data_IF_688916758506
#
_entry.id   IF_688916758506
#
_cell.length_a   1.000
_cell.length_b   1.000
_cell.length_c   1.000
_cell.angle_alpha   90.00
_cell.angle_beta   90.00
_cell.angle_gamma   90.00
#
_symmetry.space_group_name_H-M   'P 1'
#
loop_
_entity.id
_entity.type
_entity.pdbx_description
1 polymer ?
#
# COMPACT_ATOMS: atom_id res chain seq x y z
N UNK A 1 13.21 4.94 -18.37
CA UNK A 1 12.81 3.50 -17.86
C UNK A 1 13.26 2.62 -19.07
N UNK A 2 14.67 1.86 -18.57
CA UNK A 2 14.87 0.95 -19.43
C UNK A 2 14.63 -0.54 -19.03
N UNK A 3 13.46 -1.25 -19.68
CA UNK A 3 13.24 -2.68 -19.66
C UNK A 3 11.74 -2.71 -19.30
N UNK A 4 11.12 -1.52 -20.41
CA UNK A 4 9.39 -1.03 -20.30
C UNK A 4 9.04 -2.50 -21.03
N UNK A 5 7.44 -2.17 -20.58
CA UNK A 5 6.32 -3.40 -21.57
C UNK A 5 6.86 -3.12 -22.98
N UNK A 6 6.55 -3.90 -23.76
CA UNK A 6 6.40 -4.23 -25.31
C UNK A 6 4.91 -3.87 -25.80
N UNK A 7 4.74 -3.45 -26.96
CA UNK A 7 3.57 -3.34 -27.29
C UNK A 7 2.44 -4.11 -27.10
N UNK A 8 2.59 -5.27 -27.36
CA UNK A 8 1.89 -6.56 -27.07
C UNK A 8 1.47 -6.90 -25.79
N UNK A 9 2.47 -6.47 -24.87
CA UNK A 9 2.16 -6.17 -22.83
C UNK A 9 0.71 -5.25 -22.91
N UNK A 10 1.20 -4.16 -23.40
CA UNK A 10 0.84 -2.80 -23.44
C UNK A 10 -1.12 -3.01 -23.72
N UNK A 11 -0.82 -3.41 -25.22
CA UNK A 11 -2.28 -3.67 -25.69
C UNK A 11 -2.88 -4.59 -25.13
N UNK A 12 -2.25 -5.70 -24.00
CA UNK A 12 -3.44 -6.40 -23.32
C UNK A 12 -3.71 -6.15 -22.16
N UNK A 13 -2.71 -5.49 -21.50
CA UNK A 13 -3.20 -4.69 -20.48
C UNK A 13 -3.89 -3.74 -20.59
N UNK A 14 -4.05 -2.78 -21.85
CA UNK A 14 -5.09 -2.13 -22.16
C UNK A 14 -6.10 -2.72 -22.55
N UNK A 15 -6.79 -3.38 -23.20
CA UNK A 15 -8.00 -3.90 -23.88
C UNK A 15 -8.48 -4.50 -21.94
N UNK A 16 -7.48 -5.50 -21.43
CA UNK A 16 -8.19 -6.20 -19.94
C UNK A 16 -8.81 -5.06 -18.92
N UNK A 17 -7.96 -3.93 -19.29
CA UNK A 17 -8.43 -2.31 -18.05
C UNK A 17 -9.79 -2.05 -18.58
N UNK A 18 -10.03 -1.82 -20.10
CA UNK A 18 -11.06 -1.52 -21.03
C UNK A 18 -11.97 -2.08 -20.43
N UNK A 19 -11.86 -3.64 -20.14
CA UNK A 19 -12.76 -4.32 -20.54
C UNK A 19 -13.51 -4.16 -18.76
N UNK A 20 -12.75 -4.07 -17.71
CA UNK A 20 -12.84 -4.36 -16.41
C UNK A 20 -13.59 -2.63 -16.29
N UNK A 21 -13.02 -1.59 -16.70
CA UNK A 21 -13.58 -0.63 -15.92
C UNK A 21 -15.06 -0.02 -17.01
N UNK A 22 -15.54 -0.90 -18.09
CA UNK A 22 -16.61 -0.84 -18.82
C UNK A 22 -17.65 -2.12 -18.09
N UNK A 23 -17.32 -2.68 -17.30
CA UNK A 23 -18.01 -3.92 -16.56
C UNK A 23 -18.24 -3.13 -15.26
N UNK A 24 -17.50 -2.58 -14.67
CA UNK A 24 -17.42 -1.29 -12.75
C UNK A 24 -17.88 -0.57 -13.46
N UNK A 25 -18.54 0.14 -14.35
CA UNK A 25 -18.45 1.51 -14.59
C UNK A 25 -19.42 2.00 -13.58
N UNK A 26 -20.80 1.09 -13.35
CA UNK A 26 -22.33 2.07 -12.19
C UNK A 26 -21.65 1.41 -10.64
N UNK A 27 -20.32 0.59 -10.50
CA UNK A 27 -20.05 0.41 -9.28
C UNK A 27 -18.53 1.15 -8.74
N UNK A 28 -18.14 1.86 -9.86
CA UNK A 28 -16.82 2.72 -9.85
C UNK A 28 -16.87 3.67 -8.25
N UNK A 29 -16.10 3.55 -7.43
CA UNK A 29 -15.61 4.11 -6.56
C UNK A 29 -15.87 5.89 -6.80
N UNK A 30 -16.16 6.61 -6.00
CA UNK A 30 -16.54 8.03 -6.56
C UNK A 30 -15.86 8.77 -5.52
N UNK A 31 -14.76 9.75 -5.19
CA UNK A 31 -14.24 10.34 -3.96
C UNK A 31 -15.31 11.52 -3.89
N UNK A 32 -15.45 11.84 -2.15
CA UNK A 32 -16.22 12.69 -1.59
C UNK A 32 -15.98 13.51 -1.98
N UNK A 33 -16.95 14.75 -2.32
CA UNK A 33 -16.45 16.03 -2.95
C UNK A 33 -15.88 16.12 -3.88
N UNK A 34 -16.34 15.40 -5.19
CA UNK A 34 -15.34 14.89 -6.13
C UNK A 34 -14.81 16.30 -6.96
N UNK A 35 -16.07 17.98 -7.01
CA UNK A 35 -15.72 18.76 -7.61
C UNK A 35 -14.87 19.75 -7.24
N UNK A 36 -14.32 19.31 -5.82
CA UNK A 36 -13.33 20.01 -4.95
C UNK A 36 -11.96 19.26 -4.88
N UNK A 37 -11.70 18.40 -5.74
CA UNK A 37 -10.71 17.65 -5.75
C UNK A 37 -10.08 17.36 -6.90
N UNK A 38 -8.53 17.28 -7.38
CA UNK A 38 -7.49 17.18 -8.21
C UNK A 38 -7.87 15.39 -8.51
N UNK A 39 -8.33 15.47 -9.66
CA UNK A 39 -8.52 14.13 -10.36
C UNK A 39 -6.89 13.97 -11.44
N UNK A 40 -6.32 12.72 -11.35
CA UNK A 40 -5.16 12.45 -12.22
C UNK A 40 -5.07 11.11 -12.60
N UNK A 41 -4.48 10.83 -13.60
CA UNK A 41 -4.48 9.75 -14.78
C UNK A 41 -3.04 9.35 -15.15
N UNK A 42 -2.54 8.01 -14.83
CA UNK A 42 -1.33 7.65 -15.61
C UNK A 42 -1.82 6.95 -16.72
N UNK A 43 -1.43 7.45 -17.62
CA UNK A 43 -1.62 6.67 -19.18
C UNK A 43 -0.54 5.25 -18.96
N UNK A 44 -0.84 4.58 -19.84
CA UNK A 44 0.08 3.31 -20.80
C UNK A 44 1.83 3.68 -21.28
N UNK A 45 1.76 5.18 -21.62
CA UNK A 45 2.83 5.57 -21.96
C UNK A 45 3.86 5.99 -20.63
N UNK A 46 3.23 5.66 -19.71
CA UNK A 46 3.87 6.52 -18.32
C UNK A 46 3.40 7.89 -18.34
N UNK A 47 2.89 8.86 -18.84
CA UNK A 47 2.83 10.07 -18.66
C UNK A 47 1.47 9.91 -17.71
N UNK A 48 1.54 11.32 -16.65
CA UNK A 48 0.97 11.65 -15.69
C UNK A 48 -0.14 13.07 -15.97
N UNK A 49 -1.14 12.87 -16.09
CA UNK A 49 -2.19 13.54 -16.60
C UNK A 49 -3.04 14.37 -15.65
N UNK A 50 -2.29 15.47 -15.09
CA UNK A 50 -2.77 15.83 -14.10
C UNK A 50 -3.49 16.99 -14.24
N UNK A 51 -4.09 17.66 -13.42
CA UNK A 51 -4.51 19.06 -12.96
C UNK A 51 -6.05 18.77 -13.70
N UNK A 52 -6.46 17.34 -13.28
CA UNK A 52 -8.13 17.20 -13.96
C UNK A 52 -9.05 17.84 -13.08
N UNK A 53 -10.17 17.87 -13.60
CA UNK A 53 -11.39 18.24 -13.06
C UNK A 53 -12.71 17.05 -13.38
N UNK A 54 -13.59 17.16 -12.46
CA UNK A 54 -15.00 16.44 -12.81
C UNK A 54 -15.86 16.73 -11.83
N UNK A 55 -16.82 17.79 -12.42
CA UNK A 55 -17.97 18.20 -11.95
C UNK A 55 -19.01 16.96 -11.36
N UNK A 56 -19.41 16.02 -11.97
CA UNK A 56 -20.04 15.23 -11.49
C UNK A 56 -19.36 13.37 -11.43
N UNK A 57 -20.14 12.26 -10.69
CA UNK A 57 -19.63 10.95 -11.01
C UNK A 57 -19.78 11.36 -12.50
N UNK A 58 -20.79 11.24 -13.45
CA UNK A 58 -20.96 10.64 -14.50
C UNK A 58 -19.66 11.25 -15.54
N UNK A 59 -19.24 12.33 -15.53
CA UNK A 59 -18.21 12.89 -15.95
C UNK A 59 -17.31 12.39 -15.52
N UNK A 60 -16.89 12.09 -14.56
CA UNK A 60 -15.44 10.87 -13.89
C UNK A 60 -15.50 9.71 -15.01
N UNK A 61 -16.56 9.07 -14.52
CA UNK A 61 -16.92 7.56 -15.36
C UNK A 61 -16.81 7.42 -16.61
N UNK A 62 -17.21 8.80 -17.74
CA UNK A 62 -16.93 8.32 -19.05
C UNK A 62 -15.52 9.25 -19.33
N UNK A 63 -14.75 9.95 -18.38
CA UNK A 63 -13.37 10.23 -18.59
C UNK A 63 -12.87 8.71 -18.65
N UNK A 64 -12.48 7.87 -17.67
CA UNK A 64 -12.73 6.43 -17.65
C UNK A 64 -12.72 5.78 -18.44
N UNK A 65 -13.91 5.60 -19.24
CA UNK A 65 -14.41 4.67 -20.04
C UNK A 65 -13.93 5.48 -21.09
N UNK A 66 -13.20 6.72 -21.51
CA UNK A 66 -12.51 6.97 -22.56
C UNK A 66 -11.05 7.16 -23.14
N UNK A 67 -10.53 6.99 -21.26
CA UNK A 67 -8.91 6.93 -22.17
C UNK A 67 -8.45 5.87 -21.50
N UNK A 68 -9.29 5.07 -20.57
CA UNK A 68 -8.58 3.43 -20.09
C UNK A 68 -7.05 3.90 -19.43
N UNK A 69 -7.43 4.56 -18.27
CA UNK A 69 -6.19 5.06 -17.67
C UNK A 69 -5.24 3.57 -17.15
N UNK A 70 -4.23 3.70 -17.15
CA UNK A 70 -3.16 2.75 -16.11
C UNK A 70 -3.22 2.97 -14.71
N UNK A 71 -3.81 3.90 -14.34
CA UNK A 71 -3.88 3.87 -12.72
C UNK A 71 -5.00 5.46 -12.63
N UNK A 72 -5.72 5.30 -11.57
CA UNK A 72 -6.62 6.65 -11.09
C UNK A 72 -6.03 7.38 -10.10
N UNK A 73 -6.08 8.47 -10.11
CA UNK A 73 -5.94 9.19 -9.16
C UNK A 73 -6.57 10.53 -8.47
N UNK A 74 -6.56 10.96 -7.09
CA UNK A 74 -7.47 11.76 -6.98
C UNK A 74 -6.55 12.64 -5.48
N UNK A 75 -7.25 14.03 -5.12
CA UNK A 75 -6.31 14.97 -4.17
C UNK A 75 -6.62 14.46 -2.96
N UNK A 76 -5.31 14.00 -1.70
CA UNK A 76 -6.23 14.01 -0.13
C UNK A 76 -7.13 15.46 0.34
N UNK A 77 -6.29 16.66 -0.48
CA UNK A 77 -6.88 18.05 -0.43
C UNK A 77 -8.05 18.46 -1.14
N UNK A 78 -8.45 19.22 -0.41
CA UNK A 78 -9.85 20.49 -1.56
C UNK A 78 -9.63 21.18 -1.85
N UNK A 79 -9.82 21.50 -2.85
CA UNK A 79 -9.89 22.95 -3.92
C UNK A 79 -11.25 23.76 -4.08
N UNK A 80 -10.37 25.02 -4.66
CA UNK A 80 -12.00 25.58 -5.10
C UNK A 80 -11.91 25.65 -7.04
N UNK A 81 -10.33 25.60 -7.24
CA UNK A 81 -10.23 25.47 -8.67
C UNK A 81 -8.80 24.53 -8.59
N UNK A 82 -9.58 22.75 -8.52
CA UNK A 82 -9.10 21.87 -8.63
C UNK A 82 -8.01 21.64 -9.49
N UNK A 83 -8.80 22.26 -10.84
CA UNK A 83 -7.77 21.79 -12.50
C UNK A 83 -6.87 23.04 -12.42
N UNK A 84 -6.56 23.76 -11.74
CA UNK A 84 -5.35 25.29 -11.61
C UNK A 84 -4.08 24.56 -11.85
N UNK A 85 -3.31 24.89 -12.62
CA UNK A 85 -1.93 24.34 -12.70
C UNK A 85 -0.83 24.48 -11.52
N UNK A 86 -1.16 25.97 -11.49
CA UNK A 86 -0.72 26.59 -10.35
C UNK A 86 -1.50 26.24 -8.82
N UNK A 87 -0.34 26.09 -7.75
CA UNK A 87 -0.82 25.56 -6.77
C UNK A 87 -1.44 26.27 -5.80
N UNK A 88 -0.51 27.45 -5.70
CA UNK A 88 -0.94 28.42 -4.55
C UNK A 88 -2.40 29.40 -5.41
N UNK A 89 -2.70 29.11 -6.73
CA UNK A 89 -4.31 29.84 -7.41
C UNK A 89 -4.97 28.61 -7.40
N UNK A 90 -4.82 27.36 -6.35
CA UNK A 90 -6.44 26.69 -6.33
C UNK A 90 -7.40 26.76 -5.48
N UNK A 91 -6.90 27.70 -4.90
CA UNK A 91 -7.58 27.99 -3.42
C UNK A 91 -7.83 27.22 -2.43
N UNK A 92 -6.68 26.56 -1.76
CA UNK A 92 -6.56 25.39 -0.75
C UNK A 92 -7.42 25.48 0.13
N UNK A 93 -8.66 24.13 0.40
CA UNK A 93 -9.50 24.60 1.48
C UNK A 93 -9.52 23.34 2.66
N UNK A 94 -8.63 22.82 2.44
CA UNK A 94 -8.16 21.36 3.55
C UNK A 94 -7.77 20.42 2.81
N UNK A 95 -7.61 19.31 3.73
CA UNK A 95 -7.07 18.09 3.74
C UNK A 95 -7.33 16.65 4.41
N UNK A 96 -7.52 15.48 3.67
CA UNK A 96 -7.98 14.31 4.50
C UNK A 96 -6.37 13.94 5.20
N UNK A 97 -6.73 13.32 6.52
CA UNK A 97 -5.40 12.89 6.56
C UNK A 97 -5.39 11.24 6.31
N UNK A 98 -3.75 11.04 6.01
CA UNK A 98 -3.88 9.63 5.17
C UNK A 98 -2.60 9.08 5.35
N UNK A 99 -2.30 7.86 5.60
CA UNK A 99 -1.34 6.87 5.99
C UNK A 99 -0.75 6.31 5.48
N UNK A 100 0.43 5.68 4.72
CA UNK A 100 0.95 4.84 3.67
C UNK A 100 1.53 3.52 4.48
N UNK A 101 1.33 2.40 4.40
CA UNK A 101 1.80 1.32 5.23
C UNK A 101 2.38 0.45 3.69
N UNK A 102 3.25 0.42 3.39
CA UNK A 102 4.17 -0.48 2.68
C UNK A 102 4.63 -1.88 3.18
N UNK A 103 4.33 -3.10 3.10
CA UNK A 103 4.71 -4.00 3.71
C UNK A 103 6.53 -3.86 2.95
N UNK A 104 6.79 -3.33 2.12
CA UNK A 104 8.70 -3.42 2.09
C UNK A 104 9.40 -2.94 3.40
N UNK A 105 8.59 -1.75 4.19
CA UNK A 105 8.96 -0.96 5.30
C UNK A 105 9.03 -2.22 6.57
N UNK A 106 8.31 -2.79 6.27
CA UNK A 106 7.87 -3.34 7.66
C UNK A 106 9.18 -5.42 7.58
N UNK A 107 9.41 -5.64 6.33
CA UNK A 107 10.52 -6.51 6.31
C UNK A 107 10.28 -7.73 6.82
N UNK A 108 9.09 -8.05 6.48
CA UNK A 108 8.75 -9.85 6.76
C UNK A 108 9.68 -10.46 6.40
N UNK A 109 9.40 -11.48 7.04
CA UNK A 109 10.41 -12.44 6.49
C UNK A 109 10.10 -13.70 5.73
N UNK A 110 9.60 -13.28 4.67
CA UNK A 110 9.14 -13.99 3.19
C UNK A 110 9.46 -12.91 2.45
N UNK A 111 9.96 -11.95 2.54
CA UNK A 111 10.49 -11.47 1.91
C UNK A 111 11.51 -11.77 0.82
N UNK A 112 12.75 -12.17 1.29
CA UNK A 112 13.68 -13.06 1.06
C UNK A 112 13.14 -14.12 0.26
N UNK A 113 12.25 -14.62 0.51
CA UNK A 113 12.11 -15.92 -0.28
C UNK A 113 10.95 -16.03 -1.58
N UNK A 114 10.51 -14.41 -2.43
CA UNK A 114 9.74 -14.26 -3.50
C UNK A 114 10.65 -13.16 -3.95
N UNK A 115 11.40 -11.72 -3.25
CA UNK A 115 11.85 -10.97 -4.04
C UNK A 115 12.73 -11.01 -4.63
N UNK A 116 13.35 -10.92 -5.48
CA UNK A 116 14.46 -11.17 -6.51
C UNK A 116 14.76 -10.11 -7.30
N UNK A 117 16.14 -10.40 -8.09
CA UNK A 117 16.61 -9.14 -8.93
C UNK A 117 16.26 -10.08 -10.53
N UNK A 118 15.61 -9.17 -11.31
CA UNK A 118 15.85 -9.74 -12.73
C UNK A 118 17.08 -8.86 -13.48
N UNK A 119 17.67 -10.22 -14.57
CA UNK A 119 18.84 -9.27 -14.98
C UNK A 119 18.83 -9.14 -16.58
N UNK A 120 19.35 -8.17 -17.25
CA UNK A 120 19.09 -8.32 -18.43
C UNK A 120 19.93 -9.64 -19.42
N UNK A 121 20.80 -10.34 -18.88
CA UNK A 121 21.62 -11.87 -19.49
C UNK A 121 20.42 -12.54 -18.92
N UNK A 122 19.20 -12.71 -18.42
CA UNK A 122 17.90 -13.45 -18.07
C UNK A 122 18.49 -14.31 -17.32
N UNK A 123 19.14 -14.13 -15.83
CA UNK A 123 19.75 -14.78 -14.79
C UNK A 123 18.48 -13.84 -13.59
N UNK A 124 18.70 -14.60 -12.52
CA UNK A 124 17.78 -14.61 -11.36
C UNK A 124 18.21 -14.28 -9.89
N UNK A 125 18.42 -13.29 -8.91
CA UNK A 125 19.28 -12.93 -8.12
C UNK A 125 18.69 -13.11 -6.87
N UNK A 126 19.26 -13.13 -5.97
CA UNK A 126 18.19 -13.25 -4.49
C UNK A 126 18.89 -11.96 -4.16
N UNK A 127 17.52 -11.26 -3.35
CA UNK A 127 18.15 -9.87 -3.05
C UNK A 127 19.32 -9.92 -1.80
N UNK A 128 19.38 -11.09 -1.74
CA UNK A 128 21.39 -10.71 -0.53
C UNK A 128 22.47 -10.36 -1.53
N UNK A 129 22.12 -10.58 -2.55
CA UNK A 129 23.21 -10.06 -3.29
C UNK A 129 23.28 -8.80 -3.65
N UNK A 130 22.87 -7.75 -3.01
CA UNK A 130 22.49 -6.48 -2.94
C UNK A 130 22.37 -5.75 -4.35
N UNK A 131 22.15 -4.57 -4.63
CA UNK A 131 22.02 -4.32 -5.87
C UNK A 131 22.83 -4.11 -6.98
N UNK A 132 22.52 -4.73 -8.23
CA UNK A 132 23.53 -5.26 -8.93
C UNK A 132 22.70 -4.60 -10.25
N UNK A 133 24.81 -3.89 -10.84
CA UNK A 133 24.40 -3.12 -12.55
C UNK A 133 23.42 -4.53 -13.22
N UNK A 134 22.62 -3.50 -14.21
CA UNK A 134 21.72 -4.73 -15.29
C UNK A 134 20.72 -5.32 -15.19
N UNK A 135 20.34 -5.23 -13.37
CA UNK A 135 19.51 -5.96 -12.96
C UNK A 135 18.22 -5.01 -12.16
N UNK A 136 17.08 -5.22 -12.37
CA UNK A 136 15.56 -4.91 -12.18
C UNK A 136 15.70 -5.49 -10.70
N UNK A 137 15.18 -5.36 -9.75
CA UNK A 137 14.28 -5.82 -8.44
C UNK A 137 12.74 -5.74 -8.94
N UNK A 138 12.31 -6.95 -8.88
CA UNK A 138 11.13 -7.46 -8.34
C UNK A 138 10.33 -7.41 -7.42
N UNK A 139 9.59 -6.88 -6.87
CA UNK A 139 8.83 -6.89 -5.38
C UNK A 139 7.41 -7.69 -5.49
N UNK A 140 7.42 -8.95 -4.85
CA UNK A 140 6.19 -9.75 -5.04
C UNK A 140 4.96 -9.78 -3.97
N UNK A 141 4.11 -9.80 -3.60
CA UNK A 141 3.14 -9.66 -2.57
C UNK A 141 2.82 -11.22 -2.76
N UNK A 142 2.63 -12.40 -1.17
CA UNK A 142 2.19 -13.21 -0.69
C UNK A 142 1.41 -12.74 1.01
N UNK A 143 0.91 -14.20 1.06
CA UNK A 143 -0.36 -14.15 2.47
C UNK A 143 0.49 -13.49 3.61
N UNK A 144 1.46 -13.94 4.19
CA UNK A 144 2.33 -13.25 4.78
C UNK A 144 2.89 -11.65 4.38
N UNK A 145 2.75 -11.25 3.84
CA UNK A 145 2.97 -9.66 3.07
C UNK A 145 1.62 -9.17 3.73
N UNK A 146 1.03 -9.39 2.94
CA UNK A 146 -1.22 -9.08 3.37
C UNK A 146 -1.03 -9.08 5.01
N UNK A 147 -1.21 -10.20 6.15
CA UNK A 147 -1.51 -10.53 7.09
C UNK A 147 0.01 -9.42 8.23
N UNK A 148 1.24 -9.55 7.56
CA UNK A 148 2.32 -8.41 8.02
C UNK A 148 1.22 -6.84 8.34
N UNK A 149 1.01 -6.17 6.68
CA UNK A 149 0.45 -5.40 6.43
C UNK A 149 -1.34 -5.50 7.50
N UNK A 150 -1.68 -6.35 7.38
CA UNK A 150 -3.08 -6.29 8.26
C UNK A 150 -2.61 -6.03 9.87
N UNK A 151 -1.66 -6.25 10.50
CA UNK A 151 -1.23 -6.02 11.71
C UNK A 151 -0.78 -4.71 12.28
N UNK A 152 -0.43 -3.87 10.90
CA UNK A 152 0.31 -2.81 11.04
C UNK A 152 -0.83 -1.67 10.83
N UNK A 153 -1.78 -1.61 10.32
CA UNK A 153 -3.07 -1.30 9.87
C UNK A 153 -3.99 -1.22 11.73
N UNK A 154 -3.90 -2.36 11.91
CA UNK A 154 -4.69 -3.28 13.57
C UNK A 154 -3.96 -1.90 14.58
N UNK A 155 -2.88 -1.72 14.24
CA UNK A 155 -2.16 -1.01 15.55
C UNK A 155 -2.02 0.99 14.93
N UNK A 156 -2.11 1.02 13.93
CA UNK A 156 -2.39 2.15 13.45
C UNK A 156 -3.86 2.69 13.78
N UNK A 157 -4.88 2.06 13.85
CA UNK A 157 -6.57 1.95 14.50
C UNK A 157 -6.22 2.40 15.68
N UNK A 158 -5.87 1.10 16.22
CA UNK A 158 -6.02 1.50 17.84
C UNK A 158 -5.49 2.77 18.37
N UNK A 159 -4.08 3.43 17.84
CA UNK A 159 -3.71 4.66 17.63
C UNK A 159 -4.68 5.68 17.68
N UNK A 160 -4.68 5.91 16.39
CA UNK A 160 -5.65 6.55 15.88
C UNK A 160 -7.18 7.02 16.79
N UNK A 161 -7.45 5.65 17.29
CA UNK A 161 -8.92 5.72 17.64
C UNK A 161 -9.39 5.77 19.40
N UNK A 162 -8.00 5.72 20.22
CA UNK A 162 -7.70 5.19 21.44
C UNK A 162 -7.33 6.53 22.26
N UNK A 163 -6.17 7.61 21.19
CA UNK A 163 -5.04 8.04 21.60
C UNK A 163 -5.46 9.27 20.93
N UNK A 164 -5.67 9.55 19.41
CA UNK A 164 -6.20 10.94 19.19
C UNK A 164 -7.77 11.14 18.79
N UNK A 165 -8.45 9.93 19.33
CA UNK A 165 -10.29 10.33 19.51
C UNK A 165 -10.79 9.85 17.86
N UNK A 166 -9.98 9.65 16.76
CA UNK A 166 -10.53 9.86 15.78
C UNK A 166 -11.50 8.15 15.43
N UNK A 167 -12.64 9.15 15.03
CA UNK A 167 -14.30 8.50 14.81
C UNK A 167 -13.77 7.02 14.24
N UNK A 168 -14.51 5.87 14.48
CA UNK A 168 -14.36 4.31 13.17
C UNK A 168 -15.13 4.80 11.97
N UNK A 169 -16.02 5.64 11.86
CA UNK A 169 -16.44 5.93 11.06
C UNK A 169 -16.26 6.97 9.73
N UNK A 170 -15.38 7.50 10.60
CA UNK A 170 -14.15 8.33 9.35
C UNK A 170 -13.04 7.75 8.86
N UNK A 171 -13.07 6.65 9.30
CA UNK A 171 -11.71 5.95 8.60
C UNK A 171 -11.78 4.92 7.74
N UNK A 172 -11.20 5.35 6.62
CA UNK A 172 -11.74 4.27 5.36
C UNK A 172 -9.77 3.46 4.99
N UNK A 173 -10.17 2.05 5.00
CA UNK A 173 -8.82 1.16 4.93
C UNK A 173 -8.70 0.66 3.40
N UNK A 174 -8.05 0.99 2.55
CA UNK A 174 -7.78 0.54 1.44
C UNK A 174 -6.22 -0.69 1.17
N UNK A 175 -6.65 -1.53 0.42
CA UNK A 175 -5.25 -2.25 -0.21
C UNK A 175 -4.93 -1.86 -0.84
N UNK A 176 -3.79 -1.32 -1.22
CA UNK A 176 -3.05 -0.28 -2.18
C UNK A 176 -3.30 -1.00 -3.76
N UNK A 177 -3.52 -2.27 -4.15
CA UNK A 177 -3.24 -2.94 -5.13
C UNK A 177 -2.09 -3.78 -5.48
N UNK A 178 -1.11 -3.63 -4.40
CA UNK A 178 0.01 -3.76 -4.80
C UNK A 178 0.86 -4.78 -3.37
N UNK A 179 1.52 -3.74 -2.33
CA UNK A 179 2.20 -4.69 -1.43
C UNK A 179 1.97 -3.48 -0.01
N UNK A 180 0.58 -2.99 0.11
CA UNK A 180 0.88 -2.03 1.23
C UNK A 180 -0.89 -1.69 1.52
N UNK A 181 -1.09 -0.52 2.84
CA UNK A 181 -2.46 -0.37 2.95
C UNK A 181 -2.06 0.84 2.79
N UNK A 182 -3.64 1.87 2.57
CA UNK A 182 -4.35 3.00 2.68
C UNK A 182 -5.04 3.69 3.77
N UNK A 183 -4.97 4.28 4.95
CA UNK A 183 -5.66 4.78 5.46
C UNK A 183 -5.85 6.32 5.73
N UNK A 184 -6.85 6.41 5.28
CA UNK A 184 -7.51 7.46 4.83
C UNK A 184 -8.59 7.80 6.54
N UNK A 185 -8.41 9.19 6.48
CA UNK A 185 -9.21 10.11 7.99
C UNK A 185 -10.13 10.94 7.33
N UNK A 186 -11.14 11.13 6.91
CA UNK A 186 -12.30 11.85 6.64
C UNK A 186 -12.63 12.81 7.25
N UNK A 187 -12.29 13.75 8.51
CA UNK A 187 -12.63 14.34 10.10
C UNK A 187 -12.60 15.44 9.52
N UNK A 188 -13.61 16.46 9.44
CA UNK A 188 -13.93 17.55 9.18
C UNK A 188 -12.95 18.54 10.27
N UNK A 189 -12.67 17.70 11.54
CA UNK A 189 -12.45 18.39 12.74
C UNK A 189 -10.61 18.82 12.44
N UNK A 190 -9.90 17.65 11.40
CA UNK A 190 -8.89 17.86 11.30
C UNK A 190 -8.36 17.98 9.72
N UNK A 191 -9.10 17.80 9.32
CA UNK A 191 -9.25 19.00 7.57
C UNK A 191 -8.16 19.98 7.57
N UNK A 192 -8.05 20.89 8.48
CA UNK A 192 -7.20 21.98 8.31
C UNK A 192 -6.24 21.86 9.02
N UNK A 193 -4.99 21.03 9.35
CA UNK A 193 -4.02 20.48 9.62
C UNK A 193 -3.36 20.65 9.09
N UNK A 194 -2.19 21.52 9.09
CA UNK A 194 -1.16 21.99 8.22
C UNK A 194 0.09 21.06 8.70
N UNK A 195 0.91 21.29 7.28
CA UNK A 195 2.38 20.01 7.59
C UNK A 195 2.95 19.45 8.38
N UNK A 196 3.46 21.04 9.86
CA UNK A 196 3.57 20.69 10.93
C UNK A 196 3.03 19.93 11.81
N UNK A 197 1.32 20.05 12.35
CA UNK A 197 0.91 19.58 13.00
C UNK A 197 0.77 17.77 12.37
N UNK A 198 0.46 17.69 10.98
CA UNK A 198 0.51 16.16 10.55
C UNK A 198 2.10 15.43 10.97
N UNK A 199 2.85 16.33 10.82
CA UNK A 199 4.32 15.81 10.94
C UNK A 199 4.59 15.46 12.50
N UNK A 200 3.67 16.11 13.27
CA UNK A 200 3.73 15.55 14.60
C UNK A 200 3.04 14.31 15.49
N UNK A 201 1.87 14.40 13.91
CA UNK A 201 0.79 13.43 13.74
C UNK A 201 2.22 11.78 13.32
N UNK A 202 2.02 12.13 12.38
CA UNK A 202 3.13 11.22 11.79
C UNK A 202 3.98 10.25 12.86
N UNK A 203 4.64 11.57 13.15
CA UNK A 203 6.06 10.91 14.39
C UNK A 203 5.40 10.50 15.78
N UNK A 204 4.12 10.77 15.62
CA UNK A 204 3.28 10.35 17.14
C UNK A 204 3.31 8.80 16.85
N UNK A 205 2.11 8.80 15.79
CA UNK A 205 2.09 6.99 15.71
C UNK A 205 3.49 6.21 15.13
N UNK A 206 4.50 7.22 14.43
CA UNK A 206 5.53 5.84 14.54
C UNK A 206 6.55 5.93 15.57
N UNK A 207 6.37 6.57 16.79
CA UNK A 207 7.37 7.09 17.49
C UNK A 207 8.80 7.50 17.16
N UNK A 208 8.86 8.23 16.35
CA UNK A 208 10.23 7.97 15.56
C UNK A 208 11.22 8.89 16.17
N UNK A 209 10.83 9.58 17.27
CA UNK A 209 11.61 10.89 18.13
C UNK A 209 11.98 10.81 19.13
N UNK A 210 11.76 9.51 19.71
CA UNK A 210 11.09 9.09 21.30
C UNK A 210 12.57 8.95 22.32
N UNK A 211 12.74 9.33 23.49
CA UNK A 211 13.67 9.81 24.37
C UNK A 211 13.87 7.68 25.41
N UNK A 212 14.56 6.79 25.21
CA UNK A 212 14.73 5.79 26.09
C UNK A 212 14.59 6.20 27.52
N UNK A 213 15.71 6.86 27.89
CA UNK A 213 15.51 7.49 29.16
C UNK A 213 14.15 8.10 29.76
N UNK A 214 13.31 8.84 29.09
CA UNK A 214 11.45 9.34 29.21
C UNK A 214 11.13 8.11 30.41
N UNK A 215 11.11 6.95 29.40
CA UNK A 215 10.09 5.70 29.02
C UNK A 215 10.69 4.67 30.37
N UNK A 216 12.42 4.76 30.26
CA UNK A 216 13.18 4.49 31.57
C UNK A 216 12.01 4.90 32.87
N UNK A 217 11.93 6.49 32.98
CA UNK A 217 11.64 7.21 34.41
C UNK A 217 9.73 7.10 34.41
N UNK A 218 9.55 6.43 33.42
CA UNK A 218 7.82 6.37 33.73
C UNK A 218 7.80 5.05 33.97
N UNK A 219 8.40 4.05 34.06
CA UNK A 219 8.39 2.84 34.40
C UNK A 219 8.19 2.41 36.04
N UNK A 220 7.12 2.08 36.54
CA UNK A 220 6.93 2.32 37.93
C UNK A 220 7.89 1.42 38.95
N UNK A 221 7.78 1.93 40.22
CA UNK A 221 8.68 1.25 40.78
C UNK A 221 8.17 -0.24 41.60
N UNK A 222 6.57 -0.01 41.66
CA UNK A 222 6.05 -1.23 42.13
C UNK A 222 4.63 -1.66 41.10
N UNK A 223 4.33 -2.81 41.14
CA UNK A 223 2.85 -2.79 40.12
C UNK A 223 2.01 -2.50 40.34
N UNK A 224 1.16 -1.90 42.15
CA UNK A 224 0.41 -1.16 42.04
C UNK A 224 0.09 -0.09 41.08
N UNK A 225 1.14 0.54 40.36
CA UNK A 225 0.82 1.41 39.66
C UNK A 225 1.05 1.47 38.38
N UNK A 226 0.98 -0.20 38.00
CA UNK A 226 1.02 -0.27 36.02
C UNK A 226 -0.17 -0.25 35.83
N UNK A 227 -1.29 -0.14 36.70
CA UNK A 227 -2.91 0.39 36.04
C UNK A 227 -3.28 1.50 35.85
N UNK A 228 -1.66 2.76 36.15
CA UNK A 228 -2.01 4.19 35.79
C UNK A 228 -1.75 4.60 34.83
N UNK A 229 -0.48 3.88 34.05
CA UNK A 229 -0.13 3.61 32.85
C UNK A 229 -1.31 4.09 31.86
N UNK A 230 -0.96 4.83 30.75
CA UNK A 230 -1.89 5.31 29.87
C UNK A 230 -0.99 5.40 28.14
N UNK A 231 -1.37 5.40 27.17
CA UNK A 231 -0.60 5.60 25.68
C UNK A 231 0.29 4.86 25.95
N UNK A 232 1.59 5.20 25.00
CA UNK A 232 2.75 4.76 25.22
C UNK A 232 3.19 4.38 26.56
N UNK A 233 3.36 5.15 27.27
CA UNK A 233 3.81 4.17 28.46
C UNK A 233 3.63 2.60 28.60
N UNK A 234 1.70 2.83 28.38
CA UNK A 234 0.85 1.42 28.68
C UNK A 234 1.72 0.59 27.64
N UNK A 235 1.80 1.09 26.28
CA UNK A 235 2.41 -0.43 25.19
C UNK A 235 3.40 -0.78 25.41
N UNK A 236 4.43 0.03 25.99
CA UNK A 236 5.78 -0.26 26.16
C UNK A 236 5.71 -0.84 27.35
N UNK A 237 5.25 -0.83 28.43
CA UNK A 237 4.86 -1.68 29.68
C UNK A 237 4.86 -2.86 29.15
N UNK A 238 3.78 -3.02 28.48
CA UNK A 238 2.99 -4.53 27.85
C UNK A 238 3.57 -4.88 26.71
N UNK A 239 4.27 -4.88 26.00
CA UNK A 239 5.37 -4.98 25.20
C UNK A 239 6.81 -5.91 26.27
N UNK A 240 7.19 -5.50 27.45
CA UNK A 240 8.44 -5.29 27.87
C UNK A 240 7.33 -6.45 28.95
N UNK A 241 6.28 -7.02 29.66
CA UNK A 241 5.64 -7.66 29.82
C UNK A 241 5.57 -8.93 28.84
N UNK A 242 5.38 -9.05 27.97
CA UNK A 242 4.92 -10.09 27.17
C UNK A 242 6.41 -10.77 26.27
N UNK A 243 7.56 -9.90 26.36
CA UNK A 243 8.68 -10.39 26.36
C UNK A 243 9.44 -10.93 27.34
N UNK A 244 9.35 -10.59 28.35
CA UNK A 244 10.54 -10.52 29.71
C UNK A 244 9.12 -11.38 30.50
N UNK A 245 7.97 -11.93 30.52
CA UNK A 245 7.67 -12.24 31.46
C UNK A 245 7.26 -12.00 32.96
N UNK A 246 7.58 -11.09 33.00
CA UNK A 246 7.42 -10.22 34.19
C UNK A 246 6.94 -8.84 34.65
N UNK A 247 6.26 -8.70 35.67
CA UNK A 247 5.74 -7.54 35.88
C UNK A 247 6.57 -5.96 35.14
N UNK A 248 6.02 -4.97 34.33
CA UNK A 248 7.51 -4.04 33.79
C UNK A 248 7.54 -3.20 34.87
N UNK A 249 7.96 -3.70 36.08
CA UNK A 249 8.41 -2.51 37.05
C UNK A 249 9.86 -2.31 36.62
N UNK A 250 10.35 -0.82 37.54
CA UNK A 250 12.16 -0.76 36.75
C UNK A 250 13.08 -1.73 37.46
N UNK A 251 12.79 -1.87 38.83
CA UNK A 251 13.77 -2.94 39.54
C UNK A 251 13.50 -4.31 39.21
N UNK A 252 12.65 -4.98 38.54
CA UNK A 252 12.60 -6.14 37.91
C UNK A 252 13.01 -5.81 36.56
N UNK A 253 13.17 -5.43 35.83
CA UNK A 253 13.81 -5.18 34.29
C UNK A 253 14.95 -4.67 34.49
N UNK A 254 15.88 -4.10 35.22
CA UNK A 254 17.45 -3.83 35.63
C UNK A 254 17.77 -4.74 36.46
N UNK A 255 17.18 -6.00 36.94
CA UNK A 255 17.91 -7.12 37.54
C UNK A 255 18.01 -7.90 36.23
N UNK A 256 16.90 -7.99 35.66
CA UNK A 256 17.03 -9.32 34.20
C UNK A 256 17.59 -8.57 32.84
N UNK A 257 17.65 -7.84 32.97
CA UNK A 257 18.33 -7.00 31.52
C UNK A 257 19.64 -6.30 32.13
N UNK A 258 20.32 -6.94 33.24
CA UNK A 258 21.71 -6.92 33.59
C UNK A 258 21.77 -4.95 33.93
N UNK A 259 21.24 -4.00 33.64
CA UNK A 259 21.29 -2.78 33.62
C UNK A 259 20.86 -2.05 32.32
N UNK A 260 21.18 -2.90 30.80
CA UNK A 260 20.74 -2.31 29.60
C UNK A 260 18.72 -2.06 29.55
N UNK A 261 18.24 -1.26 29.97
CA UNK A 261 17.40 -1.12 29.92
C UNK A 261 16.60 -0.43 28.68
N UNK A 262 17.85 0.35 28.61
CA UNK A 262 16.81 1.06 27.14
C UNK A 262 17.48 0.12 25.97
N UNK A 263 18.19 -0.93 25.73
CA UNK A 263 17.72 -1.78 24.78
C UNK A 263 16.53 -2.77 24.91
N UNK A 264 16.36 -2.93 26.10
CA UNK A 264 14.73 -3.33 26.38
C UNK A 264 13.46 -2.57 25.93
N UNK A 265 13.64 -1.23 26.48
CA UNK A 265 12.53 -0.27 25.73
C UNK A 265 12.79 -0.03 24.24
N UNK A 266 14.19 0.05 23.63
CA UNK A 266 13.99 0.15 22.18
C UNK A 266 13.78 -1.18 20.97
N UNK A 267 13.71 -2.54 21.41
CA UNK A 267 13.09 -3.73 21.54
C UNK A 267 11.56 -3.60 21.62
N UNK A 268 11.32 -3.16 22.81
CA UNK A 268 9.41 -2.92 23.47
C UNK A 268 9.45 -2.05 22.57
N UNK A 269 9.44 -1.02 22.00
CA UNK A 269 9.09 0.44 21.15
C UNK A 269 8.78 0.20 19.75
N UNK A 270 10.07 -0.75 19.30
CA UNK A 270 10.13 -1.47 17.73
C UNK A 270 8.96 -2.18 17.42
N UNK A 271 8.31 -3.17 18.61
CA UNK A 271 7.46 -4.40 18.56
C UNK A 271 5.84 -3.64 18.47
N UNK A 272 5.95 -2.12 19.16
CA UNK A 272 4.36 -1.60 19.20
C UNK A 272 4.65 -0.56 18.00
N UNK A 273 5.57 0.19 17.89
CA UNK A 273 5.30 1.83 17.32
C UNK A 273 4.55 1.26 15.55
N UNK A 274 4.25 1.91 14.90
CA UNK A 274 3.52 2.25 13.72
C UNK A 274 4.66 2.48 12.71
N UNK A 275 4.70 1.65 11.78
CA UNK A 275 5.79 2.03 10.38
C UNK A 275 4.98 2.57 9.25
N UNK A 276 4.79 3.39 9.11
CA UNK A 276 4.03 4.68 8.57
C UNK A 276 4.99 5.28 7.08
N UNK A 277 5.27 5.64 6.02
CA UNK A 277 5.65 6.42 5.14
C UNK A 277 5.31 8.11 6.15
N UNK A 278 5.56 8.57 6.40
CA UNK A 278 5.75 10.06 6.87
C UNK A 278 5.33 10.93 5.99
N UNK A 279 6.15 10.88 4.95
CA UNK A 279 6.05 11.73 3.67
C UNK A 279 4.96 11.76 3.04
N UNK A 280 4.09 10.70 2.74
CA UNK A 280 2.55 10.57 2.94
C UNK A 280 1.70 11.46 3.85
N UNK A 281 1.91 11.00 5.04
CA UNK A 281 0.94 11.82 6.28
C UNK A 281 1.61 13.53 6.46
N UNK A 282 2.52 13.84 6.20
CA UNK A 282 2.77 15.57 6.05
C UNK A 282 2.41 16.52 5.02
N UNK A 283 2.39 15.29 3.44
CA UNK A 283 1.93 15.95 2.61
C UNK A 283 0.71 16.02 1.71
N UNK A 284 0.30 17.25 2.38
CA UNK A 284 -1.26 17.80 2.35
C UNK A 284 -1.82 18.22 0.92
N UNK A 285 -0.87 17.94 -0.51
CA UNK A 285 -1.18 18.10 -1.82
C UNK A 285 -0.94 16.88 -2.58
N UNK A 286 -0.81 15.41 -1.31
CA UNK A 286 -0.69 14.19 -2.17
C UNK A 286 -1.68 13.55 -2.85
N UNK A 287 -1.57 12.61 -3.68
CA UNK A 287 -2.33 12.74 -4.39
C UNK A 287 -2.38 10.66 -4.56
N UNK A 288 -3.51 10.05 -4.13
CA UNK A 288 -3.34 8.78 -4.02
C UNK A 288 -4.28 8.24 -5.02
N UNK A 289 -4.09 6.80 -5.27
CA UNK A 289 -5.22 5.75 -6.21
C UNK A 289 -6.30 5.74 -5.78
N UNK A 290 -7.20 6.18 -6.80
CA UNK A 290 -8.79 5.94 -6.63
C UNK A 290 -8.92 4.82 -5.85
N UNK A 291 -9.56 4.52 -5.04
CA UNK A 291 -10.84 3.03 -4.82
C UNK A 291 -11.10 2.83 -6.18
N UNK A 292 -11.50 1.12 -6.28
CA UNK A 292 -11.95 0.21 -7.49
C UNK A 292 -10.79 0.61 -8.90
N UNK A 293 -10.19 1.75 -9.24
CA UNK A 293 -8.86 1.70 -9.79
C UNK A 293 -8.01 0.72 -10.00
N UNK A 294 -7.29 0.39 -10.78
CA UNK A 294 -6.48 -0.73 -11.00
C UNK A 294 -5.13 0.30 -10.91
N UNK A 295 -3.89 -0.70 -10.47
CA UNK A 295 -2.20 -0.67 -10.11
C UNK A 295 -1.87 -1.42 -11.48
N UNK A 296 -0.90 -0.46 -11.71
CA UNK A 296 -0.22 -0.29 -12.41
C UNK A 296 0.89 -1.41 -12.46
N UNK A 297 1.39 -1.84 -11.32
CA UNK A 297 2.34 -2.77 -11.20
C UNK A 297 1.73 -4.12 -10.89
N UNK A 298 0.77 -4.73 -11.11
CA UNK A 298 -0.10 -5.27 -10.66
C UNK A 298 -1.12 -6.12 -11.40
N UNK A 299 -2.11 -5.29 -12.11
CA UNK A 299 -2.90 -5.53 -12.66
C UNK A 299 -4.13 -5.29 -11.49
N UNK A 300 -3.74 -5.38 -9.89
CA UNK A 300 -5.21 -5.32 -9.10
C UNK A 300 -5.75 -4.39 -8.66
N UNK A 301 -7.19 -4.70 -8.30
CA UNK A 301 -7.71 -3.29 -7.89
C UNK A 301 -6.93 -2.52 -6.56
N UNK A 302 -6.99 -1.29 -6.33
CA UNK A 302 -6.95 -0.81 -4.31
C UNK A 302 -8.16 -1.17 -4.42
N UNK A 303 -9.05 -2.18 -3.13
CA UNK A 303 -9.73 -2.60 -2.66
C UNK A 303 -9.90 -2.10 -1.42
N UNK A 304 -11.08 -0.92 -1.14
CA UNK A 304 -11.80 -0.63 -0.38
C UNK A 304 -11.60 -1.77 0.65
N UNK A 305 -11.02 -1.97 1.98
CA UNK A 305 -11.51 -3.35 3.18
C UNK A 305 -12.22 -2.34 4.05
N UNK A 306 -13.96 -2.59 4.42
CA UNK A 306 -14.73 -1.86 5.24
C UNK A 306 -14.49 -2.96 6.13
N UNK A 307 -14.08 -4.12 6.50
CA UNK A 307 -13.39 -4.73 7.69
C UNK A 307 -11.99 -5.53 7.29
N UNK A 308 -10.58 -4.93 8.02
CA UNK A 308 -9.38 -5.53 8.05
C UNK A 308 -9.50 -6.45 7.89
N UNK A 309 -9.94 -7.37 8.89
CA UNK A 309 -9.79 -8.76 9.44
C UNK A 309 -10.32 -9.81 8.37
N UNK A 310 -11.57 -9.42 8.08
CA UNK A 310 -12.33 -10.29 6.93
C UNK A 310 -11.62 -9.97 5.76
N UNK A 311 -10.75 -8.78 5.02
CA UNK A 311 -10.49 -8.38 3.50
C UNK A 311 -9.21 -9.43 3.52
N UNK A 312 -10.07 -10.29 2.44
CA UNK A 312 -8.81 -10.54 1.54
C UNK A 312 -8.73 -10.48 -0.18
N UNK A 313 -6.91 -9.38 -0.25
CA UNK A 313 -6.91 -8.66 -1.30
C UNK A 313 -6.48 -9.57 -2.12
N UNK A 314 -5.94 -11.09 -1.99
CA UNK A 314 -4.95 -11.81 -2.63
C UNK A 314 -6.52 -12.49 -3.74
N UNK A 315 -7.85 -12.24 -3.51
CA UNK A 315 -8.53 -12.59 -3.84
C UNK A 315 -9.77 -11.77 -4.38
N UNK A 316 -9.93 -10.54 -3.19
CA UNK A 316 -10.74 -9.55 -4.08
C UNK A 316 -10.27 -8.56 -4.92
N UNK A 317 -8.85 -8.40 -4.81
CA UNK A 317 -8.65 -7.58 -5.88
C UNK A 317 -7.61 -7.86 -7.41
N UNK A 318 -7.73 -9.35 -7.14
CA UNK A 318 -7.61 -9.98 -8.81
C UNK A 318 -9.19 -10.03 -9.77
N UNK A 319 -9.63 -8.58 -9.86
CA UNK A 319 -10.48 -8.26 -11.01
C UNK A 319 -10.59 -8.31 -12.13
N UNK A 320 -9.45 -8.84 -12.66
CA UNK A 320 -9.59 -9.07 -14.35
C UNK A 320 -10.20 -10.42 -14.48
N UNK A 321 -10.20 -10.29 -15.83
CA UNK A 321 -10.66 -11.28 -16.40
C UNK A 321 -9.90 -12.67 -16.31
N UNK A 322 -10.86 -13.72 -16.47
CA UNK A 322 -10.23 -15.37 -15.73
C UNK A 322 -10.22 -15.91 -17.40
N UNK A 323 -10.14 -15.56 -18.22
CA UNK A 323 -10.03 -15.80 -20.38
C UNK A 323 -8.62 -15.95 -20.07
N UNK A 324 -8.43 -17.55 -20.88
CA UNK A 324 -7.10 -17.97 -20.98
C UNK A 324 -6.28 -17.45 -21.79
N UNK A 325 -4.98 -17.17 -20.92
CA UNK A 325 -3.71 -16.19 -21.98
C UNK A 325 -2.41 -16.73 -22.03
N UNK A 326 -2.13 -16.91 -23.28
CA UNK A 326 -1.18 -17.50 -23.93
C UNK A 326 0.17 -16.34 -23.09
N UNK A 327 1.43 -17.07 -22.43
CA UNK A 327 2.05 -16.18 -22.02
C UNK A 327 3.53 -17.13 -22.34
N UNK A 328 4.79 -16.36 -22.08
CA UNK A 328 5.64 -17.00 -21.69
C UNK A 328 6.50 -16.11 -20.13
N UNK A 329 6.75 -17.18 -19.53
CA UNK A 329 7.06 -17.06 -18.35
C UNK A 329 8.54 -16.88 -18.47
N UNK A 330 9.32 -15.46 -17.63
CA UNK A 330 11.18 -15.93 -17.71
C UNK A 330 10.98 -16.18 -16.11
N UNK A 331 10.63 -16.00 -15.04
CA UNK A 331 10.85 -16.51 -13.85
C UNK A 331 9.70 -15.57 -12.91
N UNK A 332 8.61 -16.48 -12.15
CA UNK A 332 8.11 -16.29 -11.25
C UNK A 332 8.17 -17.25 -9.91
N UNK A 333 7.97 -16.88 -8.89
CA UNK A 333 7.98 -17.62 -7.74
C UNK A 333 6.18 -17.70 -7.68
N UNK A 334 6.28 -18.49 -6.64
CA UNK A 334 4.96 -18.78 -6.06
C UNK A 334 3.93 -17.85 -6.33
N UNK A 335 2.77 -17.39 -6.63
CA UNK A 335 1.92 -16.78 -6.72
C UNK A 335 0.92 -17.19 -6.28
N UNK A 336 -0.38 -16.24 -5.28
CA UNK A 336 -1.20 -16.65 -4.54
C UNK A 336 -2.40 -15.63 -4.60
N UNK A 337 -3.34 -16.13 -6.04
CA UNK A 337 -4.19 -15.28 -6.45
C UNK A 337 -5.75 -15.96 -6.08
N UNK A 338 -6.86 -15.82 -5.95
CA UNK A 338 -7.97 -16.26 -5.51
C UNK A 338 -8.44 -18.11 -5.05
N UNK A 339 -7.64 -17.83 -3.97
CA UNK A 339 -7.26 -19.35 -3.42
C UNK A 339 -6.59 -20.30 -4.30
N UNK A 340 -6.10 -19.88 -5.59
CA UNK A 340 -4.72 -20.76 -5.88
C UNK A 340 -3.49 -20.55 -6.39
N UNK A 341 -2.73 -21.59 -6.17
CA UNK A 341 -1.57 -21.04 -6.16
C UNK A 341 -0.53 -21.44 -7.67
N UNK A 342 -0.26 -20.31 -8.15
CA UNK A 342 0.65 -20.37 -9.83
C UNK A 342 2.10 -21.19 -9.43
N UNK A 343 2.33 -21.24 -9.89
CA UNK A 343 3.89 -21.66 -10.44
C UNK A 343 4.59 -22.36 -8.78
N UNK A 344 6.06 -22.58 -9.00
CA UNK A 344 6.78 -21.45 -9.59
C UNK A 344 6.96 -21.42 -10.85
N UNK A 345 7.56 -20.52 -11.51
CA UNK A 345 7.71 -20.90 -13.11
C UNK A 345 9.08 -20.41 -13.86
N UNK A 346 9.75 -21.01 -14.60
CA UNK A 346 11.23 -20.41 -14.88
C UNK A 346 11.42 -21.26 -16.31
N UNK A 347 11.02 -20.43 -17.03
CA UNK A 347 11.47 -20.48 -19.26
C UNK A 347 10.35 -20.87 -19.55
N UNK A 348 8.94 -20.43 -18.96
CA UNK A 348 7.97 -21.51 -19.43
C UNK A 348 7.22 -20.99 -20.50
N UNK A 349 6.54 -21.39 -21.55
CA UNK A 349 5.27 -21.06 -22.38
C UNK A 349 4.23 -21.87 -21.45
N UNK A 350 2.77 -21.14 -21.53
CA UNK A 350 1.57 -21.59 -20.81
C UNK A 350 0.41 -20.78 -21.05
N UNK A 351 -0.52 -21.29 -20.63
CA UNK A 351 -2.18 -20.01 -20.61
C UNK A 351 -1.47 -20.44 -19.29
N UNK A 352 -2.39 -19.12 -19.06
CA UNK A 352 -2.64 -18.81 -17.72
C UNK A 352 -3.97 -17.87 -17.90
N UNK A 353 -5.04 -17.73 -16.77
CA UNK A 353 -5.99 -16.92 -16.37
C UNK A 353 -5.58 -15.56 -16.26
N UNK A 354 -6.35 -15.00 -17.31
CA UNK A 354 -6.39 -13.47 -17.85
C UNK A 354 -5.45 -12.24 -16.37
N UNK A 355 -6.09 -12.66 -15.46
CA UNK A 355 -5.79 -11.92 -14.14
C UNK A 355 -4.21 -11.76 -13.58
N UNK A 356 -3.94 -13.20 -13.80
CA UNK A 356 -2.56 -13.74 -13.34
C UNK A 356 -1.33 -13.66 -14.61
N UNK A 357 -1.93 -13.63 -16.02
CA UNK A 357 -1.20 -13.18 -16.65
C UNK A 357 -1.03 -11.13 -16.66
N UNK A 358 -1.75 -10.67 -16.40
CA UNK A 358 -1.93 -9.33 -16.07
C UNK A 358 -1.05 -9.34 -15.14
N UNK A 359 -0.80 -9.69 -13.99
CA UNK A 359 -0.28 -9.83 -12.92
C UNK A 359 1.26 -9.73 -13.06
N UNK A 360 1.34 -11.15 -13.98
CA UNK A 360 3.15 -11.24 -14.40
C UNK A 360 3.50 -10.54 -15.78
N UNK A 361 2.34 -9.90 -16.06
CA UNK A 361 2.90 -8.95 -17.30
C UNK A 361 3.39 -7.92 -16.97
N UNK A 362 2.42 -7.43 -15.81
CA UNK A 362 2.79 -5.75 -15.14
C UNK A 362 3.82 -6.22 -14.16
N UNK A 363 4.54 -7.25 -13.54
CA UNK A 363 5.94 -7.31 -12.97
C UNK A 363 6.94 -7.44 -14.17
N UNK A 364 6.76 -7.47 -15.52
CA UNK A 364 7.82 -7.50 -16.20
C UNK A 364 8.54 -8.52 -16.39
N UNK A 365 7.72 -9.59 -16.18
CA UNK A 365 8.17 -11.03 -15.86
C UNK A 365 7.55 -12.45 -17.13
N UNK A 366 6.73 -11.67 -17.62
CA UNK A 366 6.10 -12.79 -18.39
C UNK A 366 5.64 -11.83 -19.98
N UNK A 367 5.61 -12.21 -21.34
CA UNK A 367 5.44 -11.83 -22.30
C UNK A 367 4.16 -12.34 -22.87
N UNK A 368 3.63 -11.60 -24.00
CA UNK A 368 2.18 -11.99 -24.46
C UNK A 368 2.45 -13.12 -25.53
N UNK A 369 2.03 -14.26 -25.69
CA UNK A 369 2.42 -15.30 -27.30
C UNK A 369 1.32 -14.49 -28.07
N UNK A 370 1.79 -13.83 -28.65
CA UNK A 370 0.43 -14.13 -30.41
C UNK A 370 0.45 -15.42 -30.98
N UNK A 371 -1.16 -15.35 -30.75
CA UNK A 371 -1.40 -16.61 -31.76
C UNK A 371 -1.24 -16.14 -32.89
N UNK A 372 -0.42 -17.38 -33.65
CA UNK A 372 -0.49 -17.58 -34.87
C UNK A 372 -1.84 -17.16 -36.07
N UNK A 373 -2.30 -16.21 -36.15
CA UNK A 373 -3.54 -16.14 -37.25
C UNK A 373 -3.53 -17.73 -37.95
N UNK A 374 -4.15 -18.68 -37.90
CA UNK A 374 -4.01 -19.64 -38.67
C UNK A 374 -4.09 -18.99 -40.03
N UNK A 375 -2.76 -19.31 -40.98
CA UNK A 375 -3.19 -19.28 -42.08
C UNK A 375 -4.28 -20.08 -43.25
N UNK A 376 -5.38 -19.45 -42.98
CA UNK A 376 -6.56 -20.02 -44.21
C UNK A 376 -5.82 -19.91 -45.31
N UNK A 377 -5.41 -20.90 -45.86
CA UNK A 377 -5.21 -21.22 -47.23
C UNK A 377 -5.54 -22.23 -47.81
N UNK A 378 -5.35 -22.94 -49.00
CA UNK A 378 -5.64 -21.64 -50.45
C UNK A 378 -6.99 -21.46 -50.70
#
# INVERSE_FOLDING_TARGET
MEGGLGEGEIEFLRTSYREYYYRSSSSLWIPPRLESREIGFLTFEGHFKRHMRAGTPGELVGAVLREVPWGIFYSVSYYEDPGNPDMDEKGWLGADLAFDIDVKDLHPACMDAHDFYACADGSVRPLSDGALPGCRRVDWVCPSCVEAGRREVLRLLDLLQRDLGVRPDSISIYYSGHRGFHVHVEDEGLRDLGREARAQVADYVSLSSYDPAFFARLLPISEGHLGTLVGWPARVAEALRAKYGVPPTRPALEALVGGDLRAAIDAAVAAVRVRIDPQVTVDISRIFRMPTSLNEKTGMSKLPCADIVACDPLTEAAVLSEEPVKVEVSYAPKLQLKGYTYGPYRRSTLKLPGFVAAFLVSKGVAKIVKSRGGASGP
#
